data_IF_418666303749
#
_entry.id   IF_418666303749
#
_cell.length_a   1.000
_cell.length_b   1.000
_cell.length_c   1.000
_cell.angle_alpha   90.00
_cell.angle_beta   90.00
_cell.angle_gamma   90.00
#
_symmetry.space_group_name_H-M   'P 1'
#
loop_
_entity.id
_entity.type
_entity.pdbx_description
1 polymer ?
#
# COMPACT_ATOMS: atom_id res chain seq x y z
N UNK A 1 17.86 18.97 5.98
CA UNK A 1 16.09 19.09 6.46
C UNK A 1 15.81 17.70 6.28
N UNK A 2 14.93 17.31 7.75
CA UNK A 2 14.18 15.82 7.81
C UNK A 2 12.64 15.94 7.33
N UNK A 3 12.44 14.93 6.77
CA UNK A 3 11.50 14.30 6.28
C UNK A 3 10.61 13.96 7.37
N UNK A 4 9.21 14.70 7.04
CA UNK A 4 8.18 14.32 7.93
C UNK A 4 7.70 12.84 7.20
N UNK A 5 7.46 11.83 8.28
CA UNK A 5 7.77 10.86 8.05
C UNK A 5 6.05 10.37 7.68
N UNK A 6 5.29 11.33 8.14
CA UNK A 6 3.59 11.23 7.87
C UNK A 6 3.43 11.85 6.05
N UNK A 7 4.33 12.21 5.65
CA UNK A 7 4.12 12.48 4.23
C UNK A 7 3.60 11.72 3.52
N UNK A 8 2.81 11.91 2.71
CA UNK A 8 2.11 10.67 1.61
C UNK A 8 3.44 10.24 0.26
N UNK A 9 3.70 11.45 0.36
CA UNK A 9 4.85 11.61 -1.03
C UNK A 9 6.41 11.09 -0.76
N UNK A 10 6.66 10.71 0.60
CA UNK A 10 7.82 10.04 1.04
C UNK A 10 7.52 8.70 0.46
N UNK A 11 9.11 8.55 0.62
CA UNK A 11 9.56 6.52 -0.47
C UNK A 11 9.15 5.70 1.07
N UNK A 12 8.40 4.46 0.48
CA UNK A 12 7.89 3.90 1.58
C UNK A 12 9.05 3.32 2.18
N UNK A 13 10.01 2.57 2.00
CA UNK A 13 11.32 2.51 3.08
C UNK A 13 11.70 2.95 3.29
N UNK A 14 11.42 4.64 3.45
CA UNK A 14 11.90 5.56 4.26
C UNK A 14 10.81 5.86 6.18
N UNK A 15 10.09 4.97 5.67
CA UNK A 15 8.91 4.96 6.96
C UNK A 15 9.25 4.10 7.68
N UNK A 16 9.97 2.80 7.16
CA UNK A 16 10.39 1.79 7.97
C UNK A 16 11.77 1.53 8.44
N UNK A 17 11.88 0.27 9.27
CA UNK A 17 13.50 0.05 9.39
C UNK A 17 13.79 -0.82 8.83
N UNK A 18 15.25 -1.19 8.73
CA UNK A 18 16.15 -2.04 8.41
C UNK A 18 15.38 -3.28 8.11
N UNK A 19 15.14 -4.26 8.96
CA UNK A 19 14.58 -5.10 9.35
C UNK A 19 13.48 -5.46 8.48
N UNK A 20 12.47 -4.67 8.67
CA UNK A 20 10.93 -4.53 7.82
C UNK A 20 11.04 -4.19 6.26
N UNK A 21 11.93 -3.70 6.01
CA UNK A 21 12.15 -2.90 4.71
C UNK A 21 12.83 -4.33 3.48
N UNK A 22 13.77 -4.89 4.82
CA UNK A 22 14.24 -6.30 3.69
C UNK A 22 13.11 -7.21 3.72
N UNK A 23 12.35 -7.47 4.62
CA UNK A 23 11.18 -8.76 4.54
C UNK A 23 10.25 -8.57 3.32
N UNK A 24 9.99 -7.21 3.86
CA UNK A 24 9.17 -6.95 2.75
C UNK A 24 9.44 -7.03 0.96
N UNK A 25 11.06 -5.76 0.83
CA UNK A 25 11.90 -5.84 -0.39
C UNK A 25 11.91 -7.58 -0.68
N UNK A 26 11.97 -8.87 0.35
CA UNK A 26 11.83 -10.50 -0.08
C UNK A 26 10.42 -10.85 -1.16
N UNK A 27 9.66 -10.66 0.15
CA UNK A 27 8.83 -10.94 -0.16
C UNK A 27 8.17 -10.40 -1.14
N UNK A 28 8.09 -8.97 -2.11
CA UNK A 28 7.86 -8.26 -3.49
C UNK A 28 8.59 -8.94 -4.30
N UNK A 29 10.03 -9.54 -4.28
CA UNK A 29 10.82 -9.98 -4.84
C UNK A 29 10.64 -11.57 -5.28
N UNK A 30 9.86 -12.33 -4.48
CA UNK A 30 9.45 -14.03 -4.14
C UNK A 30 8.39 -13.86 -5.36
N UNK A 31 7.51 -12.59 -5.03
CA UNK A 31 6.22 -12.88 -5.90
C UNK A 31 6.28 -12.55 -7.35
N UNK A 32 7.24 -11.46 -7.94
CA UNK A 32 7.80 -11.13 -8.76
C UNK A 32 8.18 -12.61 -9.32
N UNK A 33 8.87 -13.26 -8.91
CA UNK A 33 9.93 -14.94 -9.17
C UNK A 33 8.60 -15.34 -9.81
N UNK A 34 7.10 -15.68 -9.06
CA UNK A 34 6.07 -16.40 -8.74
C UNK A 34 6.43 -17.49 -7.90
N UNK A 35 7.74 -17.44 -7.05
CA UNK A 35 7.63 -18.18 -6.21
C UNK A 35 7.21 -18.19 -4.31
N UNK A 36 6.39 -16.81 -4.72
CA UNK A 36 6.30 -16.85 -2.97
C UNK A 36 4.93 -17.37 -2.61
N UNK A 37 5.27 -17.73 -1.16
CA UNK A 37 4.40 -18.91 -0.74
C UNK A 37 3.00 -17.94 -0.21
N UNK A 38 2.00 -19.18 0.08
CA UNK A 38 0.82 -18.38 0.44
C UNK A 38 0.98 -17.60 1.57
N UNK A 39 1.65 -17.39 2.21
CA UNK A 39 2.10 -16.64 3.73
C UNK A 39 2.40 -14.85 3.02
N UNK A 40 3.56 -15.29 2.23
CA UNK A 40 4.57 -13.99 1.29
C UNK A 40 3.01 -13.72 0.56
N UNK A 41 1.73 -14.14 -0.43
CA UNK A 41 1.66 -13.47 -1.11
C UNK A 41 0.24 -12.86 -0.30
N UNK A 42 -0.23 -13.24 0.66
CA UNK A 42 -0.80 -12.41 1.92
C UNK A 42 -0.49 -11.25 2.25
N UNK A 43 0.75 -11.33 2.43
CA UNK A 43 1.63 -10.46 3.65
C UNK A 43 2.03 -9.27 2.30
N UNK A 44 2.16 -9.46 0.62
CA UNK A 44 2.37 -8.77 -0.23
C UNK A 44 1.19 -7.30 -0.04
N UNK A 45 -0.10 -8.96 -0.35
CA UNK A 45 -1.15 -7.89 -0.69
C UNK A 45 -1.94 -7.14 0.42
N UNK A 46 -1.68 -7.19 1.60
CA UNK A 46 -2.33 -6.79 3.38
C UNK A 46 -1.00 -5.45 3.36
N UNK A 47 -0.12 -4.99 2.96
CA UNK A 47 0.71 -4.04 2.84
C UNK A 47 0.32 -3.26 1.65
N UNK A 48 0.64 -3.54 0.71
CA UNK A 48 -0.23 -3.01 -0.35
C UNK A 48 -1.42 -1.99 0.16
N UNK A 49 -2.05 -2.53 0.42
CA UNK A 49 -3.39 -2.02 0.92
C UNK A 49 -3.33 -1.10 2.44
N UNK A 50 -2.63 -1.50 3.02
CA UNK A 50 -2.53 -0.65 4.51
C UNK A 50 -1.05 -0.02 4.45
N UNK A 51 -0.43 -0.14 3.94
CA UNK A 51 1.07 0.71 4.38
C UNK A 51 0.97 1.27 2.62
N UNK A 52 1.26 0.83 1.81
CA UNK A 52 1.58 1.09 0.19
C UNK A 52 0.67 2.37 -0.34
N UNK A 53 -0.77 1.86 -0.37
CA UNK A 53 -1.69 2.81 -0.69
C UNK A 53 -2.70 3.82 0.69
N UNK A 54 -2.37 3.71 1.81
CA UNK A 54 -2.84 3.94 3.24
C UNK A 54 -4.46 4.01 2.81
N UNK A 55 -4.98 2.91 2.67
CA UNK A 55 -6.43 2.82 2.15
C UNK A 55 -7.00 3.44 3.67
N UNK A 56 -7.22 2.63 4.70
CA UNK A 56 -7.71 3.42 5.86
C UNK A 56 -7.16 4.40 6.82
N UNK A 57 -6.21 5.23 6.34
CA UNK A 57 -5.57 6.50 6.92
C UNK A 57 -6.37 7.54 6.45
N UNK A 58 -6.12 8.87 6.91
CA UNK A 58 -6.62 10.21 6.80
C UNK A 58 -6.13 10.71 5.06
N UNK A 59 -6.93 11.02 4.43
CA UNK A 59 -6.47 11.49 3.07
C UNK A 59 -6.79 13.03 3.44
N UNK A 60 -6.48 13.74 4.54
CA UNK A 60 -6.81 15.13 4.55
C UNK A 60 -5.72 15.74 5.25
N UNK A 61 -4.93 16.82 4.93
CA UNK A 61 -3.40 17.80 4.76
C UNK A 61 -4.28 19.23 4.89
N UNK A 62 -2.89 20.06 5.48
CA UNK A 62 -3.05 21.07 5.09
C UNK A 62 -3.08 22.27 3.86
N UNK A 63 -2.14 21.17 2.97
CA UNK A 63 -2.24 21.45 1.69
C UNK A 63 -2.96 20.97 0.83
N UNK A 64 -3.55 21.32 -0.01
CA UNK A 64 -4.57 20.80 -0.73
C UNK A 64 -3.69 20.14 -1.67
N UNK A 65 -2.39 20.14 -2.23
CA UNK A 65 -1.56 19.14 -3.25
C UNK A 65 -1.37 17.66 -2.48
N UNK A 66 -0.92 17.93 -1.21
CA UNK A 66 -0.84 16.77 -0.37
C UNK A 66 -2.13 15.99 -0.30
N UNK A 67 -3.13 16.69 0.18
CA UNK A 67 -5.00 16.09 0.08
C UNK A 67 -4.71 15.45 -1.25
N UNK A 68 -5.01 16.06 -2.24
CA UNK A 68 -5.13 15.18 -3.62
C UNK A 68 -4.30 14.36 -3.72
N UNK A 69 -2.99 14.24 -3.58
CA UNK A 69 -1.55 13.01 -3.54
C UNK A 69 -2.36 11.99 -3.00
N UNK A 70 -2.75 12.05 -1.58
CA UNK A 70 -3.53 11.33 -0.56
C UNK A 70 -4.47 10.48 -0.89
N UNK A 71 -5.58 10.90 -1.22
CA UNK A 71 -6.80 10.94 -2.05
C UNK A 71 -6.45 10.02 -3.04
N UNK A 72 -5.97 10.30 -4.02
CA UNK A 72 -5.57 9.32 -4.94
C UNK A 72 -4.92 7.95 -4.66
N UNK A 73 -4.50 8.29 -3.99
CA UNK A 73 -3.07 6.87 -3.71
C UNK A 73 -4.43 6.44 -2.49
N UNK A 74 -5.07 6.51 -1.72
CA UNK A 74 -6.40 6.00 -1.06
C UNK A 74 -6.83 5.20 -2.02
N UNK A 75 -7.17 6.29 -2.62
CA UNK A 75 -8.14 5.69 -4.22
C UNK A 75 -8.26 4.19 -4.61
N UNK A 76 -6.92 4.08 -5.40
CA UNK A 76 -6.07 2.87 -5.14
C UNK A 76 -6.36 1.61 -4.46
N UNK A 77 -6.02 1.73 -3.30
CA UNK A 77 -6.16 0.98 -1.88
C UNK A 77 -7.93 0.38 -2.02
N UNK A 78 -8.78 1.33 -2.16
CA UNK A 78 -10.02 1.43 -2.25
C UNK A 78 -10.64 0.49 -3.17
N UNK A 79 -10.06 0.42 -4.77
CA UNK A 79 -10.21 -0.48 -5.66
C UNK A 79 -9.55 -1.90 -5.42
N UNK A 80 -8.97 -1.57 -5.24
CA UNK A 80 -8.09 -3.24 -4.60
C UNK A 80 -8.65 -3.83 -3.69
N UNK A 81 -9.23 -3.90 -2.63
CA UNK A 81 -10.46 -3.72 -1.69
C UNK A 81 -11.60 -4.23 -2.32
N UNK A 82 -12.02 -3.34 -3.20
CA UNK A 82 -13.37 -3.42 -3.96
C UNK A 82 -13.57 -5.11 -4.50
N UNK A 83 -12.35 -4.76 -5.48
CA UNK A 83 -12.02 -6.26 -6.03
C UNK A 83 -12.37 -7.67 -5.66
N UNK A 84 -11.70 -7.39 -3.91
CA UNK A 84 -11.56 -8.61 -3.50
C UNK A 84 -12.91 -9.07 -2.78
N UNK A 85 -13.77 -8.38 -2.53
CA UNK A 85 -15.42 -8.57 -2.21
C UNK A 85 -16.29 -8.67 -3.06
N UNK A 86 -16.05 -8.13 -4.37
CA UNK A 86 -16.88 -7.85 -5.43
C UNK A 86 -17.44 -9.50 -5.79
N UNK A 87 -18.95 -9.75 -5.73
CA UNK A 87 -19.46 -10.55 -5.89
C UNK A 87 -18.93 -11.11 -7.08
N UNK A 88 -18.50 -12.09 -8.29
CA UNK A 88 -18.51 -12.06 -9.15
C UNK A 88 -19.64 -12.69 -10.25
N UNK A 89 -20.59 -13.38 -9.39
CA UNK A 89 -21.46 -14.54 -9.65
C UNK A 89 -22.62 -13.42 -9.70
N UNK A 90 -22.97 -11.95 -9.57
CA UNK A 90 -24.08 -11.32 -9.65
C UNK A 90 -23.37 -10.36 -10.73
N UNK A 91 -22.45 -10.43 -11.36
CA UNK A 91 -21.89 -9.40 -12.65
C UNK A 91 -22.04 -9.67 -13.51
N UNK A 92 -22.98 -8.96 -14.42
CA UNK A 92 -23.19 -9.23 -15.73
C UNK A 92 -22.44 -8.78 -17.34
#
# INVERSE_FOLDING_TARGET
MSKDKNMPYNDIDSIMDANTTSAVSMAFKSLEAGSASPEQQKFVLDFLIKIGCRTYDTDWFPEERVSCFAAGRRFVGQQIVRMLNLNVGGLK
#
